data_IF_100919127577
#
_entry.id   IF_100919127577
#
_cell.length_a   1.000
_cell.length_b   1.000
_cell.length_c   1.000
_cell.angle_alpha   90.00
_cell.angle_beta   90.00
_cell.angle_gamma   90.00
#
_symmetry.space_group_name_H-M   'P 1'
#
loop_
_entity.id
_entity.type
_entity.pdbx_description
1 polymer ?
#
# COMPACT_ATOMS: atom_id res chain seq x y z
N UNK A 1 -16.50 9.27 -1.51
CA UNK A 1 -15.08 8.31 -2.57
C UNK A 1 -14.11 9.39 -1.05
N UNK A 2 -13.66 8.35 -0.65
CA UNK A 2 -12.81 8.84 0.24
C UNK A 2 -10.90 8.78 -0.55
N UNK A 3 -10.15 9.44 -0.15
CA UNK A 3 -8.85 9.21 -0.49
C UNK A 3 -8.15 8.38 0.98
N UNK A 4 -7.40 7.11 0.36
CA UNK A 4 -6.40 6.67 1.85
C UNK A 4 -4.93 6.90 0.66
N UNK A 5 -4.38 7.29 2.03
CA UNK A 5 -2.96 6.64 1.73
C UNK A 5 -2.54 5.29 2.60
N UNK A 6 -1.65 5.35 1.73
CA UNK A 6 -1.07 3.92 2.40
C UNK A 6 0.89 4.01 2.33
N UNK A 7 1.21 3.29 2.80
CA UNK A 7 2.75 3.18 2.78
C UNK A 7 3.09 1.86 3.13
N UNK A 8 3.89 1.73 1.87
CA UNK A 8 4.26 0.31 1.42
C UNK A 8 5.82 0.36 1.71
N UNK A 9 6.39 -0.14 2.69
CA UNK A 9 7.97 -0.59 2.56
C UNK A 9 7.98 -2.26 1.51
N UNK A 10 8.87 -1.99 0.68
CA UNK A 10 8.95 -3.16 -0.05
C UNK A 10 10.58 -3.16 -0.11
N UNK A 11 11.08 -4.95 -0.24
CA UNK A 11 12.59 -5.47 0.24
C UNK A 11 12.36 -5.75 -1.55
N UNK A 12 13.52 -5.75 -2.17
CA UNK A 12 14.02 -6.61 -3.40
C UNK A 12 15.31 -7.23 -2.94
N UNK A 13 15.54 -8.39 -3.41
CA UNK A 13 16.29 -8.80 -3.23
C UNK A 13 17.95 -8.19 -4.10
N UNK A 14 18.95 -7.41 -3.69
CA UNK A 14 19.50 -6.31 -4.11
C UNK A 14 19.77 -5.13 -4.02
N UNK A 15 18.51 -4.39 -3.47
CA UNK A 15 18.77 -2.93 -3.34
C UNK A 15 18.01 -2.31 -2.44
N UNK A 16 17.66 -3.13 -1.27
CA UNK A 16 17.45 -2.02 -0.20
C UNK A 16 16.03 -2.01 0.21
N UNK A 17 15.19 -1.64 1.16
CA UNK A 17 14.10 -1.44 1.38
C UNK A 17 13.33 0.15 0.53
N UNK A 18 12.78 -0.12 -0.16
CA UNK A 18 12.12 1.09 -0.64
C UNK A 18 11.22 1.49 -0.09
N UNK A 19 10.40 2.77 0.67
CA UNK A 19 9.24 3.43 0.68
C UNK A 19 7.93 3.76 -0.61
N UNK A 20 7.09 3.10 -0.44
CA UNK A 20 6.04 3.46 -1.70
C UNK A 20 4.99 4.31 -0.81
N UNK A 21 4.53 5.09 -0.75
CA UNK A 21 3.32 5.86 -0.26
C UNK A 21 2.07 6.13 -2.00
N UNK A 22 1.55 5.49 -1.58
CA UNK A 22 -0.10 5.25 -2.48
C UNK A 22 -1.19 5.43 -2.10
N UNK A 23 -1.75 6.25 -2.90
CA UNK A 23 -3.40 6.84 -2.45
C UNK A 23 -4.15 6.17 -3.50
N UNK A 24 -5.28 6.19 -2.24
CA UNK A 24 -5.86 5.23 -3.37
C UNK A 24 -7.71 5.82 -2.60
N UNK A 25 -8.55 6.34 -4.36
CA UNK A 25 -9.80 6.50 -3.89
C UNK A 25 -10.90 5.10 -3.86
N UNK A 26 -11.69 5.18 -2.81
CA UNK A 26 -12.21 4.30 -2.68
C UNK A 26 -13.35 4.28 -2.09
N UNK A 27 -14.53 3.96 -2.23
CA UNK A 27 -15.99 4.08 -1.75
C UNK A 27 -15.71 4.00 0.09
N UNK A 28 -14.72 3.07 0.48
CA UNK A 28 -14.89 2.67 1.90
C UNK A 28 -13.45 1.82 2.25
N UNK A 29 -12.87 1.48 3.45
CA UNK A 29 -11.74 1.06 3.74
C UNK A 29 -11.37 -0.27 3.24
N UNK A 30 -12.26 -0.93 3.29
CA UNK A 30 -11.56 -2.57 2.90
C UNK A 30 -11.41 -2.39 1.59
N UNK A 31 -12.57 -2.01 0.64
CA UNK A 31 -12.10 -1.99 -0.85
C UNK A 31 -10.45 -1.51 -0.89
N UNK A 32 -10.26 -0.21 -0.56
CA UNK A 32 -8.99 -0.10 -0.40
C UNK A 32 -7.85 -0.67 -0.30
N UNK A 33 -8.51 -1.24 0.99
CA UNK A 33 -7.02 -2.58 1.63
C UNK A 33 -7.32 -3.46 0.16
N UNK A 34 -8.13 -3.78 0.16
CA UNK A 34 -8.35 -4.82 -1.43
C UNK A 34 -7.88 -4.54 -2.13
N UNK A 35 -7.96 -3.46 -3.26
CA UNK A 35 -6.34 -2.55 -4.01
C UNK A 35 -5.06 -3.19 -3.90
N UNK A 36 -5.08 -2.32 -2.29
CA UNK A 36 -3.46 -2.40 -2.22
C UNK A 36 -3.08 -4.12 -2.34
N UNK A 37 -3.82 -5.02 -1.47
CA UNK A 37 -3.23 -6.16 -1.42
C UNK A 37 -2.92 -6.94 -2.37
N UNK A 38 -4.11 -6.72 -3.44
CA UNK A 38 -3.75 -6.81 -5.03
C UNK A 38 -2.53 -6.73 -5.75
N UNK A 39 -2.36 -5.12 -5.89
CA UNK A 39 -1.20 -4.79 -6.09
C UNK A 39 0.08 -5.59 -5.33
N UNK A 40 0.23 -5.56 -3.75
CA UNK A 40 1.07 -6.48 -2.66
C UNK A 40 1.61 -7.89 -3.82
N UNK A 41 0.32 -8.47 -3.87
CA UNK A 41 0.67 -9.51 -3.96
C UNK A 41 0.99 -10.20 -5.21
N UNK A 42 0.61 -9.34 -6.46
CA UNK A 42 1.18 -9.84 -7.70
C UNK A 42 2.40 -9.53 -8.15
N UNK A 43 3.42 -8.68 -7.31
CA UNK A 43 4.39 -7.74 -7.92
C UNK A 43 5.97 -7.60 -7.09
N UNK A 44 5.45 -7.36 -5.65
CA UNK A 44 6.73 -7.08 -5.05
C UNK A 44 6.52 -7.45 -3.45
N UNK A 45 7.52 -8.09 -2.68
CA UNK A 45 7.71 -8.69 -1.76
C UNK A 45 7.61 -7.91 -0.58
N UNK A 46 6.43 -7.21 0.07
CA UNK A 46 6.02 -6.34 0.60
C UNK A 46 6.76 -6.77 2.11
N UNK A 47 7.81 -5.90 2.83
CA UNK A 47 8.15 -6.24 4.48
C UNK A 47 7.13 -5.59 5.13
N UNK A 48 6.34 -4.13 5.12
CA UNK A 48 5.30 -3.97 6.25
C UNK A 48 4.49 -2.96 5.30
N UNK A 49 3.30 -3.18 5.79
CA UNK A 49 2.29 -1.55 5.31
C UNK A 49 1.75 -1.21 6.38
N UNK A 50 1.86 0.03 6.39
CA UNK A 50 1.31 0.82 7.16
C UNK A 50 0.42 1.94 6.54
N UNK A 51 -1.00 1.78 7.24
CA UNK A 51 -2.21 2.59 7.19
C UNK A 51 -2.28 3.98 7.73
N UNK A 52 -2.01 4.91 7.14
CA UNK A 52 -2.11 6.29 7.61
C UNK A 52 -3.54 6.86 7.25
N UNK A 53 -4.18 6.92 8.19
CA UNK A 53 -5.57 7.55 8.45
C UNK A 53 -5.17 9.31 7.62
N UNK A 54 -5.44 9.88 7.00
CA UNK A 54 -5.71 11.14 6.58
C UNK A 54 -7.36 11.37 6.83
N UNK A 55 -7.35 12.48 7.92
CA UNK A 55 -8.08 12.99 8.04
C UNK A 55 -9.26 13.98 7.27
#
# INVERSE_FOLDING_TARGET
>A
MDMYEFRVTVSWEGGGDQLFIINVEAGNEEDAKDQIGYLVKNKLEVLALAQIKVG
#
